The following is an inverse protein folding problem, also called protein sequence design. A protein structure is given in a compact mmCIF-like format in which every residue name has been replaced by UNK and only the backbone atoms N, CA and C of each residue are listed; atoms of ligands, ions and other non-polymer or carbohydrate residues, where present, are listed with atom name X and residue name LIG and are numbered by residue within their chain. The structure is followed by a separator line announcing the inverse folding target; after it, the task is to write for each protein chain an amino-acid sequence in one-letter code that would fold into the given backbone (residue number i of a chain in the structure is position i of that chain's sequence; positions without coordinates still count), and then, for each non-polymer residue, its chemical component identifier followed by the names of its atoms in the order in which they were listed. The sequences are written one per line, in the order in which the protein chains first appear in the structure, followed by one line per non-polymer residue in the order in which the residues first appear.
data_IF_211953162975
#
_entry.id   IF_211953162975
#
_cell.length_a   1.000
_cell.length_b   1.000
_cell.length_c   1.000
_cell.angle_alpha   90.00
_cell.angle_beta   90.00
_cell.angle_gamma   90.00
#
_symmetry.space_group_name_H-M   'P 1'
#
loop_
_entity.id
_entity.type
_entity.pdbx_description
1 polymer ?
#
# COMPACT_ATOMS: atom_id res chain seq x y z
N UNK A 1 -23.14 2.83 -29.36
CA UNK A 1 -22.13 3.83 -28.51
C UNK A 1 -22.34 2.83 -27.16
N UNK A 2 -20.96 1.94 -26.84
CA UNK A 2 -21.09 1.04 -25.86
C UNK A 2 -20.59 2.47 -24.55
N UNK A 3 -21.87 2.37 -23.45
CA UNK A 3 -21.29 3.11 -22.57
C UNK A 3 -20.14 2.69 -21.89
N UNK A 4 -18.75 3.30 -21.57
CA UNK A 4 -17.60 3.18 -21.07
C UNK A 4 -18.20 2.78 -19.47
N UNK A 5 -17.82 1.37 -19.21
CA UNK A 5 -17.79 0.78 -17.36
C UNK A 5 -17.50 1.93 -16.99
N UNK A 6 -17.56 2.45 -15.56
CA UNK A 6 -17.27 3.30 -14.95
C UNK A 6 -15.89 2.44 -14.19
N UNK A 7 -14.21 2.58 -14.70
CA UNK A 7 -13.32 1.62 -13.62
C UNK A 7 -13.29 1.27 -12.54
N UNK A 8 -14.00 2.43 -12.14
CA UNK A 8 -14.04 2.32 -10.29
C UNK A 8 -15.07 1.55 -9.67
N UNK A 9 -16.29 1.33 -10.68
CA UNK A 9 -16.91 0.14 -10.46
C UNK A 9 -16.93 -1.19 -10.32
N UNK A 10 -16.23 -1.29 -11.63
CA UNK A 10 -15.88 -2.71 -11.97
C UNK A 10 -15.06 -2.90 -10.34
N UNK A 11 -13.85 -2.33 -10.40
CA UNK A 11 -13.07 -2.53 -9.00
C UNK A 11 -13.75 -2.74 -7.84
N UNK A 12 -15.32 -2.01 -7.15
CA UNK A 12 -15.51 -2.35 -6.31
C UNK A 12 -16.56 -3.30 -6.25
N UNK A 13 -16.75 -4.30 -7.52
CA UNK A 13 -17.56 -4.97 -7.17
C UNK A 13 -16.80 -6.40 -7.95
N UNK A 14 -15.22 -6.45 -7.69
CA UNK A 14 -14.07 -7.34 -8.14
C UNK A 14 -14.46 -8.70 -6.98
N UNK A 15 -14.25 -9.98 -7.32
CA UNK A 15 -14.66 -10.67 -6.48
C UNK A 15 -13.02 -10.48 -4.99
N UNK A 16 -12.11 -9.91 -5.69
CA UNK A 16 -10.94 -9.94 -4.59
C UNK A 16 -10.63 -8.12 -4.85
N UNK A 17 -9.88 -7.94 -3.94
CA UNK A 17 -9.07 -6.27 -4.13
C UNK A 17 -8.07 -6.23 -5.03
N UNK A 18 -8.41 -5.48 -6.19
CA UNK A 18 -7.59 -5.13 -6.92
C UNK A 18 -6.71 -3.83 -6.46
N UNK A 19 -7.27 -2.95 -6.21
CA UNK A 19 -6.15 -1.59 -5.36
C UNK A 19 -6.30 -1.80 -4.31
N UNK A 20 -5.04 -1.68 -3.46
CA UNK A 20 -4.40 -1.93 -2.30
C UNK A 20 -3.22 -1.11 -1.56
N UNK A 21 -3.70 -0.22 -0.65
CA UNK A 21 -2.87 0.38 0.23
C UNK A 21 -2.25 -0.49 1.05
N UNK A 22 -0.43 -0.59 1.09
CA UNK A 22 0.11 -0.63 1.84
C UNK A 22 0.94 -0.08 2.74
N UNK A 23 0.50 0.29 4.12
CA UNK A 23 1.58 1.09 4.94
C UNK A 23 3.07 -0.02 5.70
N UNK A 24 3.91 0.39 4.78
CA UNK A 24 5.48 -0.08 4.78
C UNK A 24 5.86 0.62 5.98
N UNK A 25 5.37 1.73 6.19
CA UNK A 25 6.22 2.00 7.96
C UNK A 25 5.25 3.25 8.28
N UNK A 26 4.81 3.52 9.60
CA UNK A 26 4.09 4.41 10.19
C UNK A 26 5.02 5.37 10.89
N UNK A 27 6.59 5.63 10.56
CA UNK A 27 7.25 6.47 11.07
C UNK A 27 7.52 7.84 9.65
N UNK A 28 7.27 8.80 10.49
CA UNK A 28 7.86 10.00 9.65
C UNK A 28 8.15 10.68 10.44
N UNK A 29 9.12 11.69 9.36
CA UNK A 29 10.36 13.28 10.31
C UNK A 29 9.42 13.70 10.42
N UNK A 30 8.00 14.41 9.78
CA UNK A 30 6.91 15.39 9.98
C UNK A 30 5.83 14.98 10.77
N UNK A 31 5.42 16.10 11.67
CA UNK A 31 4.23 15.95 12.47
C UNK A 31 3.32 16.76 12.46
N UNK A 32 2.27 16.85 11.28
CA UNK A 32 2.08 17.71 10.30
C UNK A 32 0.37 17.71 11.09
N UNK A 33 0.00 18.76 11.66
CA UNK A 33 -1.36 18.66 12.84
C UNK A 33 -2.42 18.51 11.61
N UNK A 34 -2.83 17.96 11.07
CA UNK A 34 -4.09 17.38 10.56
C UNK A 34 -3.88 15.65 10.56
N UNK A 35 -2.34 15.40 10.90
CA UNK A 35 -2.09 13.96 10.56
C UNK A 35 -2.52 13.20 11.74
N UNK A 36 -2.93 11.93 11.41
CA UNK A 36 -3.74 10.84 12.16
C UNK A 36 -2.28 10.26 13.00
N UNK A 37 -1.39 9.89 12.40
CA UNK A 37 0.00 9.22 12.74
C UNK A 37 0.27 9.13 14.11
N UNK A 38 0.35 10.62 14.51
CA UNK A 38 0.78 10.47 15.79
C UNK A 38 -0.28 10.23 17.32
N UNK A 39 -1.92 10.11 16.86
CA UNK A 39 -3.07 9.54 17.64
C UNK A 39 -2.93 8.16 17.57
N UNK A 40 -2.76 7.47 16.56
CA UNK A 40 -2.98 6.07 16.14
C UNK A 40 -2.04 4.99 15.39
N UNK A 41 -0.42 5.63 15.98
CA UNK A 41 0.46 5.04 15.85
C UNK A 41 1.70 5.04 16.01
N UNK A 42 1.36 6.18 17.06
CA UNK A 42 2.61 6.31 18.35
C UNK A 42 3.93 7.22 17.75
N UNK A 43 5.08 6.15 18.17
CA UNK A 43 6.47 6.44 17.33
C UNK A 43 7.00 5.68 15.70
N UNK A 44 5.70 5.34 15.93
CA UNK A 44 5.33 4.56 14.29
C UNK A 44 6.18 2.95 14.60
N UNK A 45 6.03 2.28 13.20
CA UNK A 45 6.86 0.82 13.20
C UNK A 45 7.08 0.50 11.76
N UNK A 46 7.60 -0.24 11.32
CA UNK A 46 8.37 -0.78 9.95
C UNK A 46 7.19 -2.24 10.29
N UNK A 47 6.49 -2.25 8.50
CA UNK A 47 6.09 -3.73 8.18
C UNK A 47 7.74 -4.62 7.66
N UNK A 48 7.15 -5.78 8.64
CA UNK A 48 8.30 -7.01 8.37
C UNK A 48 8.42 -7.48 7.04
N UNK A 49 9.40 -7.43 6.92
CA UNK A 49 9.81 -7.75 4.80
C UNK A 49 9.03 -9.00 4.76
N UNK A 50 9.57 -9.97 5.33
CA UNK A 50 8.77 -11.21 5.20
C UNK A 50 7.27 -11.11 4.98
N UNK A 51 6.60 -10.24 6.12
CA UNK A 51 5.34 -10.41 6.16
C UNK A 51 4.63 -9.66 4.76
N UNK A 52 5.36 -8.64 3.94
CA UNK A 52 5.37 -8.18 3.07
C UNK A 52 5.46 -9.01 1.85
N UNK A 53 6.42 -9.90 1.93
CA UNK A 53 6.66 -10.75 0.90
C UNK A 53 5.21 -11.81 1.05
N UNK A 54 4.85 -12.48 1.91
CA UNK A 54 3.59 -13.62 1.97
C UNK A 54 2.52 -12.71 1.81
N UNK A 55 2.48 -11.62 2.07
CA UNK A 55 1.09 -10.40 1.58
C UNK A 55 0.90 -10.43 0.19
N UNK A 56 2.01 -10.13 -0.49
CA UNK A 56 2.30 -10.49 -1.82
C UNK A 56 2.01 -11.56 -2.64
N UNK A 57 2.26 -12.70 -1.91
CA UNK A 57 2.48 -14.09 -2.75
C UNK A 57 0.86 -13.92 -2.46
N UNK A 58 0.56 -13.27 -1.59
CA UNK A 58 -1.48 -13.70 -1.50
C UNK A 58 -2.56 -13.60 -2.42
N UNK A 59 -1.38 -11.92 -3.07
CA UNK A 59 -2.50 -11.57 -4.13
C UNK A 59 -2.50 -12.25 -5.17
N UNK A 60 -4.20 -12.69 -5.81
CA UNK A 60 -4.47 -12.51 -7.32
C UNK A 60 -4.85 -11.40 -8.12
N UNK A 61 -3.97 -11.21 -9.07
CA UNK A 61 -4.17 -9.74 -10.13
C UNK A 61 -3.99 -8.78 -9.60
N UNK A 62 -3.41 -8.02 -8.52
CA UNK A 62 -3.27 -6.85 -8.52
C UNK A 62 -3.25 -5.75 -9.12
N UNK A 63 -4.15 -4.66 -9.16
CA UNK A 63 -3.53 -3.71 -10.51
C UNK A 63 -2.88 -2.35 -9.80
N UNK A 64 -3.14 -2.41 -8.73
CA UNK A 64 -2.48 -0.93 -8.14
C UNK A 64 -2.06 -0.91 -6.37
N UNK A 65 -0.86 -0.90 -6.06
CA UNK A 65 -0.12 -1.29 -5.14
C UNK A 65 0.44 0.26 -4.63
N UNK A 66 -0.24 0.76 -3.77
CA UNK A 66 0.18 1.78 -2.93
C UNK A 66 1.16 1.46 -2.00
N UNK A 67 2.26 2.06 -2.10
CA UNK A 67 3.23 1.89 -1.05
C UNK A 67 3.31 2.89 0.25
N UNK A 68 1.85 3.96 0.44
CA UNK A 68 2.15 4.48 1.25
C UNK A 68 0.77 3.98 2.78
N UNK A 69 0.78 4.83 3.42
CA UNK A 69 -0.37 5.05 4.41
C UNK A 69 -0.20 6.51 5.12
N UNK A 70 -0.17 6.06 6.78
CA UNK A 70 0.22 7.63 8.00
C UNK A 70 1.45 7.95 7.57
N UNK A 71 2.51 6.92 8.01
CA UNK A 71 4.31 7.11 7.63
C UNK A 71 4.67 7.91 6.11
N UNK A 72 5.92 8.47 6.32
CA UNK A 72 6.62 8.45 5.15
C UNK A 72 7.66 7.22 4.94
N UNK A 73 6.84 6.56 3.25
CA UNK A 73 7.55 5.68 2.77
C UNK A 73 9.54 5.38 2.60
N UNK A 74 9.44 6.89 2.46
CA UNK A 74 11.31 6.85 2.41
C UNK A 74 12.09 6.59 3.29
N UNK A 75 10.92 6.85 4.62
CA UNK A 75 12.02 5.91 5.70
C UNK A 75 11.72 4.39 5.87
N UNK A 76 10.83 3.49 5.21
CA UNK A 76 10.98 2.22 4.85
C UNK A 76 12.29 1.36 5.06
N UNK A 77 13.23 1.01 5.60
CA UNK A 77 14.65 0.50 5.94
C UNK A 77 14.87 -0.45 4.20
N UNK A 78 13.94 -0.88 3.86
CA UNK A 78 13.75 -1.63 2.47
C UNK A 78 13.20 -1.53 1.23
N UNK A 79 12.96 -0.18 1.52
CA UNK A 79 11.70 0.63 0.30
C UNK A 79 12.23 0.22 -1.03
N UNK A 80 13.45 -0.02 -1.83
CA UNK A 80 13.43 -0.68 -2.45
C UNK A 80 13.61 -1.86 -3.51
N UNK A 81 13.85 -2.67 -1.95
CA UNK A 81 13.19 -3.97 -2.41
C UNK A 81 11.83 -4.46 -2.47
N UNK A 82 11.24 -3.13 -1.26
CA UNK A 82 9.46 -3.47 -1.62
C UNK A 82 8.56 -2.58 -2.57
N UNK A 83 9.51 -1.77 -3.39
CA UNK A 83 9.03 -1.27 -4.38
C UNK A 83 9.28 -2.23 -6.24
N UNK A 84 10.42 -3.12 -5.86
CA UNK A 84 10.89 -4.10 -6.82
C UNK A 84 9.78 -5.56 -6.75
N UNK A 85 9.38 -5.63 -5.36
CA UNK A 85 8.72 -6.84 -5.15
C UNK A 85 7.25 -6.27 -5.58
N UNK A 86 6.80 -5.03 -5.60
CA UNK A 86 5.35 -4.77 -5.90
C UNK A 86 5.33 -4.86 -7.24
N UNK A 87 6.52 -4.19 -7.94
CA UNK A 87 6.40 -3.90 -9.45
C UNK A 87 6.27 -5.09 -9.64
N UNK A 88 7.11 -6.24 -9.25
CA UNK A 88 7.37 -7.88 -9.51
C UNK A 88 5.24 -8.24 -9.66
N UNK A 89 4.45 -7.90 -8.92
CA UNK A 89 3.26 -8.86 -9.47
C UNK A 89 2.62 -8.02 -10.41
N UNK A 90 3.17 -7.31 -11.24
CA UNK A 90 1.97 -6.58 -12.47
C UNK A 90 1.34 -5.66 -12.37
N UNK A 91 1.11 -5.08 -11.66
CA UNK A 91 0.23 -3.90 -10.73
C UNK A 91 0.53 -2.68 -10.89
#
# INVERSE_FOLDING_TARGET
MSAATDPWLDLRTAPLPRVLWIELTSRCPFDCIFCTRASLRGAGQHLDIALYRQLLQSLDRPQLLRLNYAGESGHYPHLTEAVALAAATGA
#
